data_IF_241982471149
#
_entry.id   IF_241982471149
#
_cell.length_a   1.000
_cell.length_b   1.000
_cell.length_c   1.000
_cell.angle_alpha   90.00
_cell.angle_beta   90.00
_cell.angle_gamma   90.00
#
_symmetry.space_group_name_H-M   'P 1'
#
loop_
_entity.id
_entity.type
_entity.pdbx_description
1 polymer ?
#
# COMPACT_ATOMS: atom_id res chain seq x y z
N UNK A 1 21.12 -10.25 -9.99
CA UNK A 1 19.59 -9.59 -9.73
C UNK A 1 18.43 -9.78 -10.85
N UNK A 2 17.31 -10.76 -10.21
CA UNK A 2 16.69 -11.29 -11.50
C UNK A 2 16.30 -10.28 -12.40
N UNK A 3 16.06 -11.07 -13.46
CA UNK A 3 16.25 -10.08 -15.30
C UNK A 3 14.68 -9.72 -14.85
N UNK A 4 13.51 -10.33 -14.27
CA UNK A 4 12.02 -9.80 -14.31
C UNK A 4 11.64 -10.06 -12.87
N UNK A 5 11.71 -9.18 -11.85
CA UNK A 5 10.38 -9.49 -10.87
C UNK A 5 9.11 -10.22 -10.50
N UNK A 6 8.32 -10.00 -11.76
CA UNK A 6 7.66 -10.78 -11.98
C UNK A 6 6.74 -10.15 -13.41
N UNK A 7 5.77 -11.27 -14.24
CA UNK A 7 5.44 -11.11 -15.15
C UNK A 7 4.44 -10.43 -15.24
N UNK A 8 3.08 -10.34 -14.30
CA UNK A 8 2.50 -9.17 -13.84
C UNK A 8 2.57 -7.82 -13.35
N UNK A 9 4.02 -7.42 -13.34
CA UNK A 9 4.58 -6.23 -13.10
C UNK A 9 5.33 -5.75 -14.99
N UNK A 10 5.16 -6.52 -15.41
CA UNK A 10 5.55 -6.20 -16.71
C UNK A 10 5.32 -4.62 -17.20
N UNK A 11 4.06 -4.05 -16.69
CA UNK A 11 3.94 -2.26 -17.34
C UNK A 11 4.18 -1.40 -16.38
N UNK A 12 4.73 -1.53 -15.07
CA UNK A 12 4.97 -0.74 -14.16
C UNK A 12 6.82 -0.67 -14.42
N UNK A 13 6.90 0.83 -15.12
CA UNK A 13 8.40 0.96 -15.40
C UNK A 13 9.23 1.56 -14.53
N UNK A 14 9.20 0.84 -13.23
CA UNK A 14 10.19 1.26 -11.97
C UNK A 14 10.39 -0.23 -11.51
N UNK A 15 9.79 -1.47 -12.13
CA UNK A 15 10.09 -2.50 -11.40
C UNK A 15 10.82 -3.49 -12.46
N UNK A 16 11.70 -2.42 -13.48
CA UNK A 16 12.89 -2.79 -13.98
C UNK A 16 13.68 -3.26 -13.25
N UNK A 17 14.60 -4.55 -13.00
CA UNK A 17 15.67 -4.81 -12.40
C UNK A 17 16.64 -4.58 -13.00
N UNK A 18 17.39 -3.82 -11.59
CA UNK A 18 18.73 -3.17 -12.18
C UNK A 18 20.12 -4.46 -12.31
N UNK A 19 20.11 -4.18 -13.56
CA UNK A 19 21.15 -5.31 -14.12
C UNK A 19 22.41 -5.15 -14.35
N UNK A 20 22.89 -3.59 -14.22
CA UNK A 20 23.89 -2.74 -13.94
C UNK A 20 24.03 -1.59 -13.10
N UNK A 21 24.87 -2.37 -12.19
CA UNK A 21 25.12 -0.95 -10.89
C UNK A 21 26.06 -0.33 -11.57
N UNK A 22 26.08 0.98 -11.16
CA UNK A 22 27.18 2.06 -12.35
C UNK A 22 28.42 1.94 -10.68
N UNK A 23 29.61 1.71 -11.15
CA UNK A 23 30.56 1.59 -10.01
C UNK A 23 30.74 2.82 -9.81
N UNK A 24 31.11 2.61 -8.23
CA UNK A 24 30.11 3.76 -7.21
C UNK A 24 29.36 3.90 -6.43
N UNK A 25 27.93 3.39 -7.22
CA UNK A 25 26.37 3.27 -6.85
C UNK A 25 26.53 2.83 -5.20
N UNK A 26 25.39 3.19 -4.43
CA UNK A 26 25.69 2.83 -3.06
C UNK A 26 24.04 1.48 -3.37
N UNK A 27 24.62 1.17 -2.97
CA UNK A 27 23.12 -0.15 -2.74
C UNK A 27 22.45 0.15 -1.45
N UNK A 28 21.57 0.58 -1.49
CA UNK A 28 20.57 0.82 -0.26
C UNK A 28 19.14 -0.38 0.05
N UNK A 29 19.92 -1.36 0.92
CA UNK A 29 18.82 -2.39 1.37
C UNK A 29 18.16 -1.73 2.08
N UNK A 30 16.78 -1.18 1.25
CA UNK A 30 15.46 -1.21 2.08
C UNK A 30 14.30 -1.99 2.63
N UNK A 31 14.68 -3.19 2.54
CA UNK A 31 14.19 -4.47 3.18
C UNK A 31 14.66 -5.10 4.62
N UNK A 32 14.03 -3.78 5.59
CA UNK A 32 14.27 -3.95 6.51
C UNK A 32 13.25 -5.06 7.06
N UNK A 33 13.11 -5.86 8.23
CA UNK A 33 12.17 -7.13 8.73
C UNK A 33 12.93 -7.92 8.35
N UNK A 34 14.31 -8.75 8.13
CA UNK A 34 14.90 -10.20 8.26
C UNK A 34 15.56 -9.93 10.06
N UNK A 35 16.14 -9.07 10.24
CA UNK A 35 17.33 -8.91 10.97
C UNK A 35 17.11 -7.73 12.40
N UNK A 36 16.55 -8.21 13.16
CA UNK A 36 16.61 -7.36 14.40
C UNK A 36 18.47 -6.66 15.25
N UNK A 37 19.12 -7.52 14.49
CA UNK A 37 20.61 -7.27 15.13
C UNK A 37 21.32 -6.06 13.87
N UNK A 38 20.57 -5.46 12.80
CA UNK A 38 20.52 -4.82 11.89
C UNK A 38 21.07 -3.21 12.34
N UNK A 39 22.22 -2.62 11.88
CA UNK A 39 22.51 -1.33 12.20
C UNK A 39 21.58 -0.52 12.32
N UNK A 40 20.67 -0.77 10.89
CA UNK A 40 19.45 0.05 10.61
C UNK A 40 18.15 -0.17 11.76
N UNK A 41 17.79 -1.63 12.29
CA UNK A 41 17.08 -1.74 12.92
C UNK A 41 17.63 -0.72 14.28
N UNK A 42 18.98 -0.87 15.01
CA UNK A 42 19.39 0.21 16.08
C UNK A 42 19.39 1.41 15.69
N UNK A 43 19.16 1.69 14.07
CA UNK A 43 18.87 3.10 14.20
C UNK A 43 17.37 3.70 14.53
N UNK A 44 16.14 2.67 13.85
CA UNK A 44 14.72 2.55 14.13
C UNK A 44 15.13 3.09 15.32
N UNK A 45 15.07 1.68 16.63
CA UNK A 45 15.22 2.11 17.87
C UNK A 45 15.70 3.07 18.58
N UNK A 46 16.09 3.75 18.21
CA UNK A 46 16.84 4.76 18.01
C UNK A 46 15.98 6.46 18.02
N UNK A 47 15.54 6.09 17.16
CA UNK A 47 15.02 7.26 15.91
C UNK A 47 13.08 7.44 15.96
N UNK A 48 12.58 6.22 16.23
CA UNK A 48 11.02 5.76 15.87
C UNK A 48 10.57 6.57 17.20
N UNK A 49 10.80 7.61 18.00
CA UNK A 49 9.96 8.20 18.89
C UNK A 49 10.12 9.58 18.45
N UNK A 50 10.99 9.84 17.45
CA UNK A 50 10.74 11.38 16.82
C UNK A 50 10.42 11.51 15.80
N UNK A 51 10.32 10.30 14.98
CA UNK A 51 9.72 9.93 13.61
C UNK A 51 7.97 9.55 13.31
N UNK A 52 7.63 10.16 12.88
CA UNK A 52 5.81 9.89 12.50
C UNK A 52 5.45 8.47 12.00
N UNK A 53 6.20 7.96 11.30
CA UNK A 53 6.02 6.66 10.83
C UNK A 53 7.30 6.14 10.53
N UNK A 54 7.29 4.93 10.10
CA UNK A 54 8.45 4.27 9.80
C UNK A 54 8.62 4.24 8.41
N UNK A 55 7.93 4.70 7.83
CA UNK A 55 8.08 4.99 5.80
C UNK A 55 8.99 5.90 6.12
N UNK A 56 9.02 7.46 7.01
CA UNK A 56 10.21 8.47 7.32
C UNK A 56 11.33 7.85 7.21
N UNK A 57 11.50 6.57 8.17
CA UNK A 57 12.92 6.11 7.91
C UNK A 57 13.47 5.36 6.56
N UNK A 58 12.64 5.39 5.98
CA UNK A 58 12.81 4.35 4.84
C UNK A 58 13.61 5.45 4.04
N UNK A 59 12.38 6.50 3.98
CA UNK A 59 12.85 7.62 2.78
C UNK A 59 14.13 8.29 3.42
N UNK A 60 14.33 8.64 4.34
CA UNK A 60 15.56 8.83 4.68
C UNK A 60 17.20 8.24 4.76
N UNK A 61 16.56 6.94 4.92
CA UNK A 61 18.17 5.91 4.33
C UNK A 61 18.55 6.16 3.03
N UNK A 62 17.37 5.94 2.74
CA UNK A 62 17.15 6.28 1.03
C UNK A 62 17.49 7.94 0.98
N UNK A 63 18.48 8.67 1.24
CA UNK A 63 18.42 9.83 0.59
C UNK A 63 17.23 10.40 0.05
N UNK A 64 15.85 10.18 -0.55
CA UNK A 64 14.73 10.39 -1.04
C UNK A 64 13.88 11.19 0.01
N UNK A 65 13.16 12.41 -0.56
CA UNK A 65 12.24 13.18 -0.24
C UNK A 65 11.04 11.99 0.40
N UNK A 66 10.45 12.36 1.67
CA UNK A 66 9.71 11.73 2.22
C UNK A 66 8.25 11.84 1.01
N UNK A 67 8.29 12.80 0.54
CA UNK A 67 6.86 13.47 -0.51
C UNK A 67 6.79 12.43 -1.67
N UNK A 68 8.11 11.98 -1.96
CA UNK A 68 8.30 11.02 -2.95
C UNK A 68 7.27 9.93 -2.90
N UNK A 69 7.05 9.40 -1.91
CA UNK A 69 6.19 8.09 -1.70
C UNK A 69 4.50 8.17 -2.31
N UNK A 70 4.40 9.77 -2.50
CA UNK A 70 2.81 9.88 -3.49
C UNK A 70 3.21 9.85 -4.67
N UNK A 71 4.35 10.01 -5.34
CA UNK A 71 4.54 10.57 -6.68
C UNK A 71 4.43 9.08 -7.78
N UNK A 72 3.79 8.07 -7.42
CA UNK A 72 3.66 7.14 -7.86
C UNK A 72 3.08 7.20 -9.41
N UNK A 73 3.91 7.13 -10.02
CA UNK A 73 3.27 7.30 -11.85
C UNK A 73 3.45 5.97 -12.12
N UNK A 74 2.63 5.14 -12.68
CA UNK A 74 2.75 3.99 -13.74
C UNK A 74 1.75 3.69 -14.37
N UNK A 75 2.15 3.10 -15.56
CA UNK A 75 1.00 2.78 -16.94
C UNK A 75 -0.11 1.65 -16.68
N UNK A 76 -1.47 2.46 -16.81
CA UNK A 76 -2.58 1.47 -16.40
C UNK A 76 -2.94 0.99 -17.29
N UNK A 77 -2.96 -0.50 -16.78
CA UNK A 77 -3.69 -1.39 -17.76
C UNK A 77 -5.31 -1.65 -17.90
N UNK A 78 -5.47 -1.02 -19.02
CA UNK A 78 -7.01 -0.83 -18.52
C UNK A 78 -8.09 -1.64 -18.86
N UNK A 79 -7.56 -2.82 -19.70
CA UNK A 79 -8.08 -3.67 -20.01
C UNK A 79 -8.51 -4.60 -18.90
N UNK A 80 -7.21 -4.70 -18.27
CA UNK A 80 -7.15 -6.25 -16.30
C UNK A 80 -8.05 -4.84 -15.80
N UNK A 81 -8.42 -4.21 -15.71
CA UNK A 81 -8.92 -2.81 -14.90
C UNK A 81 -10.37 -3.29 -15.30
N UNK A 82 -11.03 -3.59 -16.24
CA UNK A 82 -12.12 -3.64 -16.82
C UNK A 82 -12.17 -4.89 -16.56
N UNK A 83 -11.16 -5.84 -17.15
CA UNK A 83 -11.43 -7.56 -16.54
C UNK A 83 -12.08 -7.92 -15.24
N UNK A 84 -11.59 -6.89 -14.63
CA UNK A 84 -11.21 -7.20 -12.73
C UNK A 84 -12.91 -6.67 -12.71
N UNK A 85 -13.13 -5.22 -13.36
CA UNK A 85 -14.21 -4.94 -12.95
C UNK A 85 -15.55 -6.29 -13.73
N UNK A 86 -15.96 -6.51 -14.60
CA UNK A 86 -16.29 -7.54 -14.86
C UNK A 86 -16.64 -8.62 -14.10
N UNK A 87 -15.98 -9.07 -13.22
CA UNK A 87 -15.47 -9.52 -12.53
C UNK A 87 -16.23 -10.17 -11.17
N UNK A 88 -15.63 -8.74 -10.72
CA UNK A 88 -16.23 -8.72 -9.21
C UNK A 88 -17.40 -7.83 -9.52
N UNK A 89 -18.52 -7.47 -10.13
CA UNK A 89 -19.31 -6.94 -10.85
C UNK A 89 -20.24 -6.32 -9.88
N UNK A 90 -18.85 -4.63 -9.44
CA UNK A 90 -19.50 -4.12 -8.70
C UNK A 90 -20.80 -3.37 -8.71
N UNK A 91 -21.99 -3.44 -7.97
CA UNK A 91 -23.39 -2.55 -7.95
C UNK A 91 -23.00 -1.59 -8.47
N UNK A 92 -24.11 -0.79 -9.08
CA UNK A 92 -23.85 0.88 -8.81
C UNK A 92 -24.50 1.24 -7.36
N UNK A 93 -23.25 2.07 -6.44
CA UNK A 93 -23.04 2.14 -4.99
C UNK A 93 -22.57 1.20 -4.58
N UNK A 94 -21.55 1.61 -4.42
CA UNK A 94 -20.68 0.27 -3.23
C UNK A 94 -19.60 0.38 -2.30
N UNK A 95 -19.36 -0.22 -1.42
CA UNK A 95 -18.35 -0.10 -0.01
C UNK A 95 -17.19 -1.47 -0.74
N UNK A 96 -16.27 -0.23 -1.04
CA UNK A 96 -14.84 -1.10 -1.16
C UNK A 96 -14.20 -1.68 0.12
N UNK A 97 -13.79 -2.65 0.37
CA UNK A 97 -13.28 -3.21 2.19
C UNK A 97 -12.50 -3.64 2.39
N UNK A 98 -11.45 -3.55 2.58
CA UNK A 98 -10.04 -4.17 2.83
C UNK A 98 -10.04 -4.66 4.79
N UNK A 99 -10.42 -5.43 4.57
CA UNK A 99 -10.69 -5.77 6.30
C UNK A 99 -9.96 -6.67 6.76
N UNK A 100 -9.01 -7.91 6.13
CA UNK A 100 -8.52 -8.75 6.41
C UNK A 100 -6.87 -8.39 6.15
N UNK A 101 -5.79 -9.46 6.93
CA UNK A 101 -4.35 -9.85 6.62
C UNK A 101 -3.93 -10.66 6.72
N UNK A 102 -2.76 -11.32 6.36
CA UNK A 102 -2.10 -12.70 6.65
C UNK A 102 -2.31 -13.06 8.17
N UNK A 103 -2.29 -11.90 9.48
CA UNK A 103 -2.15 -12.14 10.31
C UNK A 103 -3.09 -10.62 11.47
N UNK A 104 -2.98 -10.82 12.41
CA UNK A 104 -4.37 -10.18 13.12
C UNK A 104 -5.39 -10.11 13.40
N UNK A 105 -6.46 -9.69 13.91
CA UNK A 105 -7.84 -9.68 14.03
C UNK A 105 -8.58 -9.56 12.80
N UNK A 106 -9.18 -10.04 11.66
CA UNK A 106 -9.89 -9.32 10.50
C UNK A 106 -11.11 -8.36 11.31
N UNK A 107 -11.45 -7.16 10.70
CA UNK A 107 -12.32 -6.25 10.92
C UNK A 107 -13.56 -6.99 10.33
N UNK A 108 -14.55 -7.15 11.07
CA UNK A 108 -16.10 -7.34 10.90
C UNK A 108 -16.42 -5.86 10.26
N UNK A 109 -17.29 -6.22 9.05
CA UNK A 109 -17.90 -5.12 8.43
C UNK A 109 -19.32 -5.49 8.36
N UNK A 110 -20.41 -4.87 8.66
CA UNK A 110 -21.75 -5.51 8.00
C UNK A 110 -22.04 -4.42 7.55
N UNK A 111 -22.66 -4.16 5.84
CA UNK A 111 -22.98 -3.00 5.01
C UNK A 111 -23.46 -3.65 4.05
N UNK A 112 -24.16 -3.16 3.23
CA UNK A 112 -25.39 -3.48 1.86
C UNK A 112 -24.02 -3.08 0.51
N UNK A 113 -24.38 -4.22 -0.18
CA UNK A 113 -23.45 -3.62 -1.63
C UNK A 113 -21.82 -3.80 -1.37
N UNK A 114 -21.13 -4.54 -0.55
CA UNK A 114 -19.76 -4.50 0.00
C UNK A 114 -19.09 -5.30 -1.30
N UNK A 115 -17.93 -4.83 -1.85
CA UNK A 115 -16.90 -5.36 -2.36
C UNK A 115 -15.62 -5.16 -1.88
N UNK A 116 -15.19 -6.98 -1.38
CA UNK A 116 -14.47 -7.18 -0.59
C UNK A 116 -12.98 -6.96 -1.55
N UNK A 117 -12.12 -6.14 -0.85
CA UNK A 117 -10.81 -6.30 -1.58
C UNK A 117 -10.02 -7.28 -1.13
N UNK A 118 -9.03 -8.47 -2.08
CA UNK A 118 -8.73 -9.48 -1.89
C UNK A 118 -7.72 -10.18 -2.92
N UNK A 119 -6.86 -10.72 -2.88
CA UNK A 119 -5.94 -10.89 -3.79
C UNK A 119 -6.77 -12.01 -4.97
N UNK A 120 -6.65 -11.79 -6.47
CA UNK A 120 -6.91 -12.17 -7.66
C UNK A 120 -5.98 -12.51 -7.99
N UNK A 121 -5.95 -14.05 -8.34
CA UNK A 121 -4.97 -14.56 -9.43
C UNK A 121 -4.72 -13.85 -10.69
N UNK A 122 -3.77 -13.59 -10.99
CA UNK A 122 -3.59 -12.51 -12.53
C UNK A 122 -3.90 -11.12 -12.55
N UNK A 123 -4.28 -11.34 -11.38
CA UNK A 123 -4.46 -9.21 -11.09
C UNK A 123 -3.38 -9.04 -10.20
N UNK A 124 -2.77 -7.75 -10.04
CA UNK A 124 -2.07 -6.92 -9.21
C UNK A 124 -2.91 -5.59 -8.43
N UNK A 125 -2.60 -4.96 -7.56
CA UNK A 125 -3.88 -4.07 -7.17
C UNK A 125 -3.58 -2.66 -7.82
N UNK A 126 -2.87 -3.03 -8.64
CA UNK A 126 -3.35 -1.34 -9.87
C UNK A 126 -4.28 -1.67 -11.11
N UNK A 127 -4.48 -3.09 -10.78
CA UNK A 127 -5.67 -3.24 -11.93
C UNK A 127 -6.64 -3.35 -11.01
N UNK A 128 -6.82 -2.84 -9.62
CA UNK A 128 -8.20 -2.61 -8.70
C UNK A 128 -8.22 -1.12 -8.81
N UNK A 129 -8.11 -0.18 -9.64
CA UNK A 129 -7.87 0.99 -9.42
C UNK A 129 -9.14 1.89 -10.22
N UNK A 130 -9.82 1.28 -11.38
CA UNK A 130 -11.13 1.13 -11.76
C UNK A 130 -12.24 0.66 -10.77
N UNK A 131 -11.86 0.05 -9.46
CA UNK A 131 -13.11 -0.18 -8.58
C UNK A 131 -12.70 0.59 -7.35
N UNK A 132 -11.32 0.55 -7.58
CA UNK A 132 -11.26 1.77 -6.02
C UNK A 132 -12.04 3.31 -6.32
N UNK A 133 -11.85 4.02 -7.60
CA UNK A 133 -11.92 5.22 -8.27
C UNK A 133 -13.46 5.33 -8.14
N UNK A 134 -14.20 4.43 -8.35
CA UNK A 134 -16.06 4.35 -8.11
C UNK A 134 -16.52 3.90 -7.08
N UNK A 135 -15.96 3.50 -5.96
CA UNK A 135 -16.38 3.44 -4.98
C UNK A 135 -16.59 4.49 -3.83
N UNK A 136 -17.82 4.68 -3.54
CA UNK A 136 -18.30 5.52 -2.54
C UNK A 136 -18.30 6.13 -1.37
N UNK A 137 -17.69 4.23 -0.70
CA UNK A 137 -16.82 4.47 0.62
C UNK A 137 -15.98 3.26 0.63
N UNK A 138 -14.72 3.33 1.21
CA UNK A 138 -13.52 2.99 1.23
C UNK A 138 -13.28 2.73 2.91
N UNK A 139 -12.67 1.25 2.89
CA UNK A 139 -12.47 0.59 3.94
C UNK A 139 -11.48 0.03 3.97
N UNK A 140 -10.19 0.53 4.83
CA UNK A 140 -9.08 0.28 5.17
C UNK A 140 -8.37 -0.14 6.57
N UNK A 141 -7.75 -1.43 7.43
CA UNK A 141 -6.66 -1.85 7.98
C UNK A 141 -5.71 -0.93 6.75
N UNK A 142 -4.86 -1.25 8.20
CA UNK A 142 -3.27 -0.62 7.73
C UNK A 142 -2.18 -1.82 6.23
N UNK A 143 -2.40 -1.74 5.47
CA UNK A 143 -2.28 -2.20 4.11
C UNK A 143 -1.20 -1.40 3.18
N UNK A 144 -1.15 -2.35 2.30
CA UNK A 144 -0.62 -1.80 0.90
C UNK A 144 -1.70 -0.53 0.02
N UNK A 145 -3.23 -1.53 -0.17
CA UNK A 145 -4.40 -1.17 -0.26
C UNK A 145 -4.41 0.75 -0.09
N UNK A 146 -4.45 1.01 1.28
CA UNK A 146 -4.64 2.53 1.91
C UNK A 146 -3.97 3.18 1.53
N UNK A 147 -2.18 2.80 1.39
CA UNK A 147 -1.41 3.72 0.48
C UNK A 147 -1.28 3.83 -0.79
N UNK A 148 -1.97 2.79 -1.28
CA UNK A 148 -2.29 3.21 -2.85
C UNK A 148 -3.77 3.96 -2.56
N UNK A 149 -4.67 4.14 -1.90
CA UNK A 149 -5.82 4.28 -2.13
C UNK A 149 -5.42 6.60 -1.87
N UNK A 150 -4.30 6.93 -0.73
CA UNK A 150 -4.00 7.67 -0.32
C UNK A 150 -3.55 8.44 -1.68
N UNK A 151 -2.56 7.83 -2.25
CA UNK A 151 -2.02 8.56 -3.50
C UNK A 151 -2.94 8.18 -5.10
N UNK A 152 -3.98 8.27 -4.85
CA UNK A 152 -4.72 8.37 -5.68
C UNK A 152 -6.18 8.92 -6.26
N UNK A 153 -6.67 10.25 -6.66
CA UNK A 153 -7.69 11.29 -6.72
C UNK A 153 -8.89 10.48 -6.59
N UNK A 154 -9.73 10.28 -5.62
CA UNK A 154 -10.58 9.80 -5.24
C UNK A 154 -11.78 10.22 -4.48
N UNK A 155 -13.54 10.30 -4.64
CA UNK A 155 -14.01 11.33 -3.76
C UNK A 155 -15.03 10.70 -3.26
N UNK A 156 -14.60 9.28 -2.62
CA UNK A 156 -15.12 8.06 -1.75
C UNK A 156 -14.73 9.00 -0.37
N UNK A 157 -15.62 8.56 0.60
CA UNK A 157 -15.41 8.45 2.11
C UNK A 157 -14.24 7.33 2.72
N UNK A 158 -13.18 7.92 3.15
CA UNK A 158 -12.68 7.24 3.17
C UNK A 158 -12.24 7.06 4.90
N UNK A 159 -11.99 5.39 5.42
CA UNK A 159 -11.99 4.76 6.60
C UNK A 159 -10.82 3.81 6.67
N UNK A 160 -10.06 4.32 7.70
CA UNK A 160 -8.62 3.86 8.03
C UNK A 160 -9.35 3.45 9.35
N UNK A 161 -8.68 1.94 9.84
CA UNK A 161 -8.66 1.11 11.07
C UNK A 161 -7.54 0.91 11.45
N UNK A 162 -7.42 1.27 12.67
CA UNK A 162 -6.25 0.74 13.52
C UNK A 162 -6.65 -0.33 14.16
N UNK A 163 -5.96 -1.47 13.78
CA UNK A 163 -5.95 -2.31 14.21
C UNK A 163 -4.96 -3.19 15.12
N UNK A 164 -4.97 -4.68 16.24
CA UNK A 164 -4.27 -5.26 16.57
C UNK A 164 -2.94 -5.25 15.96
N UNK A 165 -2.87 -5.78 14.89
CA UNK A 165 -1.69 -5.37 13.34
C UNK A 165 -0.68 -4.44 13.61
N UNK A 166 -1.46 -3.37 13.85
CA UNK A 166 -0.24 -2.22 13.74
C UNK A 166 -1.28 -0.85 14.68
N UNK A 167 -0.50 -1.40 16.21
CA UNK A 167 -1.29 -1.14 17.32
C UNK A 167 -0.51 0.35 17.35
N UNK A 168 0.71 0.20 17.02
CA UNK A 168 1.53 1.74 17.56
C UNK A 168 1.42 2.96 16.42
N UNK A 169 1.90 3.79 16.49
CA UNK A 169 1.75 5.16 15.87
C UNK A 169 2.99 5.19 15.14
N UNK A 170 3.74 4.86 15.17
CA UNK A 170 5.27 5.17 14.45
C UNK A 170 4.87 3.85 13.23
N UNK A 171 4.32 2.77 13.92
CA UNK A 171 4.17 1.49 12.64
C UNK A 171 3.65 2.00 11.84
N UNK A 172 2.56 2.84 11.97
CA UNK A 172 1.18 3.12 10.71
C UNK A 172 1.58 4.20 9.66
N UNK A 173 0.87 3.69 8.30
CA UNK A 173 1.16 4.13 7.52
C UNK A 173 0.73 5.89 7.72
N UNK A 174 1.68 6.68 6.68
CA UNK A 174 1.63 8.26 6.83
C UNK A 174 -0.05 8.18 5.86
N UNK A 175 -1.38 8.65 6.21
CA UNK A 175 -2.00 9.44 5.85
C UNK A 175 -2.16 10.94 5.38
N UNK A 176 -2.74 11.39 4.47
CA UNK A 176 -3.02 12.78 3.76
C UNK A 176 -3.65 13.24 3.19
N UNK A 177 -4.56 12.43 2.54
CA UNK A 177 -6.43 13.26 2.38
C UNK A 177 -7.05 12.86 4.38
N UNK A 178 -8.38 13.44 3.84
CA UNK A 178 -9.80 13.22 5.04
C UNK A 178 -10.10 12.11 5.50
N UNK A 179 -8.79 11.51 5.94
CA UNK A 179 -9.17 9.71 6.06
C UNK A 179 -10.07 9.73 7.60
N UNK A 180 -11.11 9.23 7.91
CA UNK A 180 -11.88 8.72 9.09
C UNK A 180 -10.91 7.80 9.79
N UNK A 181 -10.34 8.04 10.80
CA UNK A 181 -9.22 7.06 11.77
C UNK A 181 -10.48 6.56 12.77
N UNK A 182 -10.26 5.51 12.79
CA UNK A 182 -11.30 4.23 13.76
C UNK A 182 -10.58 3.88 14.50
N UNK A 183 -11.04 3.41 15.59
CA UNK A 183 -10.03 2.89 16.73
C UNK A 183 -10.90 1.45 16.68
N UNK A 184 -10.39 0.50 16.36
CA UNK A 184 -10.48 -1.49 16.71
C UNK A 184 -9.62 -1.88 17.43
N UNK A 185 -8.60 -1.37 18.16
CA UNK A 185 -7.53 -2.07 19.44
C UNK A 185 -8.76 -2.61 20.61
#
# INVERSE_FOLDING_TARGET
MPQKYHELLSYVDYVTPVIDIPKGSKTIDLSFGVNQNSAVHRHWMRVRKSLKSFVELKYQLAGVPVSEFRNLVYNRNLQKEIELWDMVYPRTNYILVHGASDYGTPLQFDGDNVVEFYPIEGYTIFDWRKIIENADEIHCIDSSLVNFVDCLDVEADLNYYITDKVPLKGDRTILTKKWNIINKL
#
